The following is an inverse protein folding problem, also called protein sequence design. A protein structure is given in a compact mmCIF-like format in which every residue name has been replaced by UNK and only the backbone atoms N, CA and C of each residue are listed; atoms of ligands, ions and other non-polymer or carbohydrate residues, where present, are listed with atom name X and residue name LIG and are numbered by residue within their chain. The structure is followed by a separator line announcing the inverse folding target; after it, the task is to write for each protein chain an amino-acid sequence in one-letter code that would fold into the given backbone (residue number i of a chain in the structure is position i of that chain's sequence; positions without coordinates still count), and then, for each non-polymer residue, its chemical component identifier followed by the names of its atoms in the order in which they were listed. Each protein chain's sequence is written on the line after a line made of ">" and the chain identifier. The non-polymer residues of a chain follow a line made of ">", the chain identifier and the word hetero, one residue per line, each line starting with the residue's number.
data_IF_281856368003
#
_entry.id   IF_281856368003
#
_cell.length_a   1.000
_cell.length_b   1.000
_cell.length_c   1.000
_cell.angle_alpha   90.00
_cell.angle_beta   90.00
_cell.angle_gamma   90.00
#
_symmetry.space_group_name_H-M   'P 1'
#
loop_
_entity.id
_entity.type
_entity.pdbx_description
1 polymer ?
#
# COMPACT_ATOMS: atom_id res chain seq x y z
N UNK A 1 -18.04 15.48 12.65
CA UNK A 1 -17.60 14.72 12.12
C UNK A 1 -17.70 15.45 10.50
N UNK A 2 -16.66 15.39 9.71
CA UNK A 2 -16.43 15.96 8.52
C UNK A 2 -17.02 15.10 7.89
N UNK A 3 -18.07 15.48 6.92
CA UNK A 3 -18.81 14.78 5.83
C UNK A 3 -18.01 14.66 4.52
N UNK A 4 -17.65 13.15 4.08
CA UNK A 4 -16.75 12.85 3.08
C UNK A 4 -17.23 13.72 2.16
N UNK A 5 -17.33 14.46 1.69
CA UNK A 5 -17.78 15.27 -0.05
C UNK A 5 -17.70 14.21 -1.54
N UNK A 6 -16.89 13.30 -1.39
CA UNK A 6 -16.39 12.31 -2.62
C UNK A 6 -15.82 10.81 -1.55
N UNK A 7 -15.93 10.00 -3.19
CA UNK A 7 -15.20 8.44 -3.10
C UNK A 7 -14.30 8.84 -3.16
N UNK A 8 -12.95 8.06 -2.90
CA UNK A 8 -11.50 8.09 -2.74
C UNK A 8 -11.21 7.68 -3.85
N UNK A 9 -11.86 6.50 -4.52
CA UNK A 9 -10.99 5.88 -5.47
C UNK A 9 -12.19 5.69 -6.60
N UNK A 10 -11.74 5.56 -7.72
CA UNK A 10 -12.30 6.00 -8.98
C UNK A 10 -12.32 4.01 -9.32
N UNK A 11 -13.30 4.26 -10.60
CA UNK A 11 -13.94 2.60 -10.63
C UNK A 11 -12.56 2.16 -11.51
N UNK A 12 -12.01 2.68 -11.84
CA UNK A 12 -10.77 2.06 -12.85
C UNK A 12 -10.08 1.26 -11.64
N UNK A 13 -9.72 2.01 -10.63
CA UNK A 13 -9.17 1.00 -9.68
C UNK A 13 -9.43 0.02 -9.55
N UNK A 14 -10.60 -0.52 -9.58
CA UNK A 14 -11.08 -1.70 -9.25
C UNK A 14 -11.19 -2.56 -10.43
N UNK A 15 -11.31 -1.96 -11.58
CA UNK A 15 -11.33 -2.69 -12.68
C UNK A 15 -9.58 -3.62 -12.72
N UNK A 16 -8.81 -2.71 -12.17
CA UNK A 16 -7.24 -3.34 -12.11
C UNK A 16 -7.35 -4.57 -11.35
N UNK A 17 -7.33 -4.32 -10.17
CA UNK A 17 -7.93 -5.50 -9.07
C UNK A 17 -8.75 -6.76 -9.33
N UNK A 18 -9.68 -6.31 -10.20
CA UNK A 18 -10.98 -7.18 -10.61
C UNK A 18 -9.75 -8.37 -11.55
N UNK A 19 -9.40 -7.08 -13.10
CA UNK A 19 -8.24 -8.09 -13.76
C UNK A 19 -7.46 -8.99 -13.34
N UNK A 20 -6.48 -9.16 -12.50
CA UNK A 20 -5.58 -9.90 -12.40
C UNK A 20 -6.58 -10.67 -11.26
N UNK A 21 -7.17 -10.34 -10.44
CA UNK A 21 -8.12 -11.41 -9.94
C UNK A 21 -8.67 -12.25 -11.13
N UNK A 22 -9.10 -12.29 -11.62
CA UNK A 22 -10.03 -13.05 -12.67
C UNK A 22 -8.58 -13.49 -13.56
N UNK A 23 -8.06 -13.21 -13.76
CA UNK A 23 -6.74 -13.93 -14.67
C UNK A 23 -6.41 -14.80 -13.85
N UNK A 24 -5.67 -14.58 -12.32
CA UNK A 24 -5.47 -15.67 -11.83
C UNK A 24 -5.98 -16.77 -11.15
N UNK A 25 -7.73 -16.32 -11.22
CA UNK A 25 -8.63 -17.21 -11.08
C UNK A 25 -8.76 -18.36 -12.59
N UNK A 26 -8.99 -17.87 -13.55
CA UNK A 26 -8.75 -18.56 -14.65
C UNK A 26 -7.29 -19.43 -15.16
N UNK A 27 -5.49 -19.04 -14.62
CA UNK A 27 -4.86 -19.79 -14.61
C UNK A 27 -4.93 -21.06 -13.20
N UNK A 28 -5.16 -20.41 -12.06
CA UNK A 28 -5.90 -21.86 -11.71
C UNK A 28 -7.03 -22.45 -11.49
N UNK A 29 -7.90 -22.30 -12.20
CA UNK A 29 -9.08 -23.03 -12.64
C UNK A 29 -9.44 -22.84 -10.78
N UNK A 30 -9.78 -21.65 -9.75
CA UNK A 30 -9.95 -21.32 -8.97
C UNK A 30 -11.19 -20.52 -9.17
N UNK A 31 -12.61 -20.53 -7.70
CA UNK A 31 -13.67 -20.02 -8.42
C UNK A 31 -12.97 -18.31 -7.81
N UNK A 32 -13.49 -17.05 -8.76
CA UNK A 32 -13.03 -15.76 -8.49
C UNK A 32 -13.19 -15.48 -7.02
N UNK A 33 -14.38 -15.61 -6.51
CA UNK A 33 -14.91 -15.52 -5.07
C UNK A 33 -13.61 -16.06 -4.00
N UNK A 34 -12.71 -16.96 -4.03
CA UNK A 34 -11.64 -17.24 -3.34
C UNK A 34 -10.60 -16.90 -3.91
N UNK A 35 -10.31 -16.00 -4.94
CA UNK A 35 -8.89 -15.02 -5.43
C UNK A 35 -9.30 -14.02 -4.74
N UNK A 36 -10.11 -13.21 -4.84
CA UNK A 36 -10.44 -11.98 -5.21
C UNK A 36 -9.94 -11.54 -3.47
N UNK A 37 -10.37 -12.28 -2.45
CA UNK A 37 -9.77 -12.24 -1.13
C UNK A 37 -8.24 -12.17 -0.99
N UNK A 38 -7.50 -12.88 -1.85
CA UNK A 38 -5.97 -12.79 -1.57
C UNK A 38 -5.54 -12.19 -2.70
N UNK A 39 -5.58 -11.77 -3.85
CA UNK A 39 -5.29 -11.33 -4.36
C UNK A 39 -5.54 -9.62 -4.93
N UNK A 40 -6.67 -9.50 -3.79
CA UNK A 40 -7.16 -7.79 -4.33
C UNK A 40 -6.78 -6.77 -3.05
N UNK A 41 -6.64 -5.56 -2.60
CA UNK A 41 -6.91 -5.18 -1.39
C UNK A 41 -8.38 -4.72 -0.74
N UNK A 42 -9.13 -5.43 -1.56
CA UNK A 42 -10.92 -5.25 -1.48
C UNK A 42 -11.54 -5.15 -0.10
N UNK A 43 -11.02 -6.09 0.71
CA UNK A 43 -11.41 -6.42 1.72
C UNK A 43 -11.15 -4.82 2.82
N UNK A 44 -9.54 -4.76 2.63
CA UNK A 44 -9.32 -3.38 2.98
C UNK A 44 -10.01 -2.18 2.47
N UNK A 45 -10.35 -2.24 1.24
CA UNK A 45 -10.98 -0.79 0.43
C UNK A 45 -12.34 -0.71 0.98
N UNK A 46 -13.25 -1.57 1.70
CA UNK A 46 -14.23 -1.56 1.85
C UNK A 46 -14.66 -1.34 3.54
N UNK A 47 -13.56 -1.04 4.27
CA UNK A 47 -13.27 -0.52 5.44
C UNK A 47 -12.77 -1.88 6.62
N UNK A 48 -12.62 -2.99 6.22
CA UNK A 48 -12.43 -4.27 7.06
C UNK A 48 -11.22 -4.33 7.89
N UNK A 49 -10.80 -5.15 8.99
CA UNK A 49 -9.58 -5.12 9.11
C UNK A 49 -8.81 -5.72 8.45
N UNK A 50 -7.60 -6.24 9.31
CA UNK A 50 -6.59 -7.03 8.89
C UNK A 50 -6.57 -8.57 9.08
N UNK A 51 -7.75 -8.82 9.81
CA UNK A 51 -8.24 -10.28 9.61
C UNK A 51 -8.39 -11.04 8.65
N UNK A 52 -8.61 -10.78 7.52
CA UNK A 52 -9.41 -10.92 6.21
C UNK A 52 -10.27 -12.08 6.45
N UNK A 53 -11.30 -12.16 7.25
CA UNK A 53 -11.56 -13.48 7.56
C UNK A 53 -13.30 -13.77 6.79
N UNK A 54 -13.04 -14.57 5.44
CA UNK A 54 -13.91 -15.20 4.52
C UNK A 54 -15.60 -14.97 4.95
N UNK A 55 -15.60 -15.18 6.38
CA UNK A 55 -17.24 -15.02 6.97
C UNK A 55 -17.46 -13.91 7.28
N UNK A 56 -16.50 -12.66 7.23
CA UNK A 56 -17.43 -11.33 7.85
C UNK A 56 -18.55 -11.04 7.17
N UNK A 57 -19.40 -10.49 7.48
CA UNK A 57 -20.80 -9.90 7.22
C UNK A 57 -20.63 -8.79 6.07
N UNK A 58 -20.14 -8.17 6.06
CA UNK A 58 -19.93 -7.27 4.71
C UNK A 58 -19.02 -8.11 3.44
N UNK A 59 -18.08 -8.86 3.66
CA UNK A 59 -17.34 -9.44 2.89
C UNK A 59 -18.25 -10.54 2.10
N UNK A 60 -19.58 -11.07 2.57
CA UNK A 60 -19.91 -12.49 2.20
C UNK A 60 -21.04 -11.55 1.32
N UNK A 61 -21.34 -10.50 1.43
CA UNK A 61 -22.72 -9.43 1.39
C UNK A 61 -21.68 -9.30 -0.14
N UNK A 62 -20.63 -8.75 -0.31
CA UNK A 62 -19.90 -8.48 -1.41
C UNK A 62 -20.00 -9.80 -2.20
N UNK A 63 -19.35 -10.80 -1.66
CA UNK A 63 -18.61 -12.42 -2.55
C UNK A 63 -20.18 -12.77 -3.02
N UNK A 64 -21.43 -12.68 -2.62
CA UNK A 64 -22.45 -13.35 -2.80
C UNK A 64 -23.12 -12.74 -4.18
N UNK A 65 -22.85 -11.33 -4.53
CA UNK A 65 -23.44 -10.90 -5.55
C UNK A 65 -22.50 -10.68 -6.77
N UNK A 66 -21.25 -11.25 -6.31
CA UNK A 66 -20.00 -10.69 -7.48
C UNK A 66 -20.16 -11.92 -8.28
N UNK A 67 -20.57 -13.47 -8.41
CA UNK A 67 -20.67 -14.52 -9.42
C UNK A 67 -21.93 -13.46 -10.53
N UNK A 68 -22.91 -13.37 -9.79
CA UNK A 68 -24.09 -13.02 -10.60
C UNK A 68 -24.10 -11.81 -11.33
N UNK A 69 -23.35 -10.98 -11.53
CA UNK A 69 -22.79 -9.68 -11.54
C UNK A 69 -22.83 -9.42 -13.17
N UNK A 70 -23.33 -8.78 -14.12
CA UNK A 70 -23.09 -9.05 -15.75
C UNK A 70 -22.14 -8.00 -15.65
N UNK A 71 -21.57 -7.00 -14.78
CA UNK A 71 -20.37 -5.41 -15.09
C UNK A 71 -19.88 -6.35 -13.85
N UNK A 72 -18.78 -7.26 -13.06
CA UNK A 72 -18.57 -7.72 -12.22
C UNK A 72 -17.43 -6.28 -11.60
N UNK A 73 -17.03 -5.20 -12.50
CA UNK A 73 -16.23 -4.45 -12.13
C UNK A 73 -17.38 -2.91 -11.23
N UNK A 74 -18.33 -2.91 -12.60
CA UNK A 74 -19.89 -1.84 -11.76
C UNK A 74 -19.66 -2.33 -10.57
N UNK A 75 -20.51 -3.53 -10.49
CA UNK A 75 -21.04 -4.34 -9.13
C UNK A 75 -20.18 -3.97 -7.81
N UNK A 76 -18.93 -3.96 -7.81
CA UNK A 76 -18.03 -3.85 -6.94
C UNK A 76 -17.76 -2.50 -6.92
N UNK A 77 -17.32 -1.84 -7.90
CA UNK A 77 -17.80 -0.01 -7.59
C UNK A 77 -18.77 0.26 -6.48
N UNK A 78 -20.13 0.32 -7.46
CA UNK A 78 -21.60 0.34 -6.15
C UNK A 78 -21.44 -0.13 -4.87
N UNK A 79 -20.70 -1.34 -4.55
CA UNK A 79 -20.56 -2.00 -3.21
C UNK A 79 -19.82 -0.99 -2.61
N UNK A 80 -18.55 -0.64 -3.40
CA UNK A 80 -17.78 0.30 -2.49
C UNK A 80 -18.65 1.52 -2.29
N UNK A 81 -19.33 2.31 -3.70
CA UNK A 81 -19.60 3.67 -2.75
C UNK A 81 -20.82 3.44 -2.09
N UNK A 82 -21.56 2.15 -2.21
CA UNK A 82 -22.78 2.00 -1.03
C UNK A 82 -21.95 2.35 0.70
N UNK A 83 -20.70 1.35 0.15
CA UNK A 83 -19.99 1.20 1.85
C UNK A 83 -19.22 2.51 2.04
N UNK A 84 -18.91 3.24 1.54
CA UNK A 84 -18.13 4.20 1.58
C UNK A 84 -18.13 5.27 2.59
N UNK A 85 -19.51 5.70 3.23
CA UNK A 85 -19.86 6.63 3.98
C UNK A 85 -19.68 5.58 5.42
N UNK A 86 -19.48 4.78 5.37
CA UNK A 86 -19.02 3.23 7.18
C UNK A 86 -17.78 3.64 7.04
N UNK A 87 -17.13 3.07 5.84
CA UNK A 87 -15.64 3.05 5.72
C UNK A 87 -14.78 3.64 6.88
N UNK A 88 -14.10 3.31 7.83
CA UNK A 88 -13.61 4.27 8.84
C UNK A 88 -12.18 5.39 8.11
N UNK A 89 -12.56 6.67 8.54
CA UNK A 89 -11.45 7.49 8.22
C UNK A 89 -10.09 6.92 9.14
N UNK A 90 -8.92 6.29 8.61
CA UNK A 90 -8.01 5.89 8.99
C UNK A 90 -7.25 7.59 9.89
N UNK A 91 -8.22 7.26 10.92
CA UNK A 91 -7.74 9.01 11.69
C UNK A 91 -7.10 8.77 12.82
N UNK A 92 -6.43 7.21 13.30
CA UNK A 92 -6.31 6.78 14.59
C UNK A 92 -4.53 7.59 14.64
N UNK A 93 -5.03 8.50 15.19
CA UNK A 93 -4.03 8.43 16.59
C UNK A 93 -2.11 7.92 16.41
N UNK A 94 -1.46 7.83 15.56
CA UNK A 94 0.26 7.48 15.20
C UNK A 94 -0.05 8.17 15.13
N UNK A 95 1.31 9.21 16.16
CA UNK A 95 2.24 10.62 16.09
C UNK A 95 3.09 10.38 14.71
N UNK A 96 2.60 11.30 13.80
CA UNK A 96 3.25 11.42 12.41
C UNK A 96 4.46 12.84 12.60
N UNK A 97 5.75 12.70 11.61
CA UNK A 97 6.48 13.57 11.19
C UNK A 97 5.98 14.01 9.56
N UNK A 98 5.26 14.51 9.66
CA UNK A 98 4.60 14.61 8.07
C UNK A 98 4.07 14.06 7.58
N UNK A 99 5.39 12.96 6.19
CA UNK A 99 4.64 12.25 5.53
C UNK A 99 5.41 11.02 6.34
N UNK A 100 5.69 11.00 7.21
CA UNK A 100 6.31 9.46 8.19
C UNK A 100 5.41 9.00 8.96
N UNK A 101 5.62 8.18 9.55
CA UNK A 101 5.10 7.62 10.57
C UNK A 101 5.93 6.20 10.86
N UNK A 102 5.63 5.37 12.12
CA UNK A 102 6.12 4.12 12.14
C UNK A 102 5.58 3.21 13.47
N UNK A 103 5.73 2.49 13.02
CA UNK A 103 5.18 0.89 14.31
C UNK A 103 6.59 0.63 14.96
N UNK A 104 6.25 0.12 16.22
CA UNK A 104 7.28 -0.62 16.64
C UNK A 104 6.76 -2.05 17.46
N UNK A 105 7.35 -2.95 16.88
CA UNK A 105 6.92 -4.14 17.26
C UNK A 105 8.52 -4.31 18.69
N UNK A 106 7.42 -4.82 19.57
CA UNK A 106 8.64 -5.22 20.84
C UNK A 106 8.78 -6.71 20.80
N UNK A 107 8.48 -7.34 20.06
CA UNK A 107 8.24 -8.84 20.41
C UNK A 107 9.99 -9.25 19.43
N UNK A 108 9.59 -7.98 18.17
CA UNK A 108 11.21 -8.14 17.34
C UNK A 108 12.32 -7.04 17.72
N UNK A 109 11.45 -6.18 18.42
CA UNK A 109 12.21 -5.24 18.45
C UNK A 109 12.39 -4.39 17.18
N UNK A 110 11.67 -4.45 16.46
CA UNK A 110 11.97 -3.39 15.08
C UNK A 110 10.96 -2.26 15.23
N UNK A 111 12.22 -1.20 14.23
CA UNK A 111 10.84 -0.57 14.06
C UNK A 111 10.04 -0.78 12.44
N UNK A 112 9.08 -0.39 12.38
CA UNK A 112 8.21 -0.30 10.62
C UNK A 112 8.04 0.89 10.34
N UNK A 113 9.09 1.61 9.08
CA UNK A 113 8.86 2.71 8.60
C UNK A 113 7.30 2.44 7.51
N UNK A 114 6.72 3.69 7.90
CA UNK A 114 5.60 4.04 6.70
C UNK A 114 5.54 5.55 6.45
N UNK A 115 5.12 5.74 4.92
CA UNK A 115 4.95 6.87 4.46
C UNK A 115 3.77 6.63 3.34
N UNK A 116 2.93 8.37 4.11
CA UNK A 116 2.04 9.25 2.97
C UNK A 116 2.02 10.06 2.73
N UNK A 117 1.33 10.13 1.92
CA UNK A 117 1.68 11.45 0.96
C UNK A 117 -0.01 12.47 1.97
N UNK A 118 0.36 13.23 3.07
CA UNK A 118 0.13 13.71 3.83
C UNK A 118 0.89 15.50 3.49
N UNK A 119 1.27 15.62 2.58
CA UNK A 119 2.14 16.91 2.80
C UNK A 119 0.91 17.83 1.60
N UNK A 120 0.65 19.03 2.15
CA UNK A 120 -0.13 19.63 1.39
C UNK A 120 0.38 20.99 0.40
N UNK A 121 1.64 21.18 0.46
CA UNK A 121 2.58 22.03 -0.54
C UNK A 121 1.87 21.51 -2.29
N UNK A 122 2.29 22.31 -2.63
CA UNK A 122 2.32 22.59 -4.18
C UNK A 122 3.06 21.62 -4.78
N UNK A 123 4.07 21.24 -4.17
CA UNK A 123 5.13 19.93 -4.77
C UNK A 123 4.77 18.80 -4.49
N UNK A 124 5.29 17.72 -5.06
CA UNK A 124 5.06 16.26 -4.59
C UNK A 124 5.97 16.55 -3.20
N UNK A 125 5.16 15.44 -2.12
CA UNK A 125 5.83 15.07 -1.36
C UNK A 125 7.09 14.65 -0.92
N UNK A 126 7.95 14.18 -2.09
CA UNK A 126 9.03 13.43 -2.72
C UNK A 126 9.54 13.97 -3.89
N UNK A 127 9.31 15.12 -3.83
CA UNK A 127 10.11 16.61 -4.91
C UNK A 127 11.62 16.91 -4.27
N UNK A 128 12.49 17.30 -4.82
CA UNK A 128 13.56 18.16 -4.62
C UNK A 128 13.59 19.04 -3.43
N UNK A 129 12.13 19.54 -3.65
CA UNK A 129 12.32 21.30 -3.26
C UNK A 129 11.48 20.80 -1.88
N UNK A 130 11.04 19.35 -1.38
CA UNK A 130 10.99 19.33 -0.11
C UNK A 130 12.05 18.47 0.78
N UNK A 131 13.27 17.72 -0.25
CA UNK A 131 14.12 17.09 0.49
C UNK A 131 14.59 17.55 1.91
N UNK A 132 15.02 18.68 2.18
CA UNK A 132 15.22 19.40 3.26
C UNK A 132 13.97 19.05 4.55
N UNK A 133 13.19 19.60 4.26
CA UNK A 133 11.37 19.02 5.06
C UNK A 133 11.55 18.05 5.45
N UNK A 134 11.79 16.63 4.15
CA UNK A 134 11.62 15.09 4.88
C UNK A 134 12.95 14.57 5.63
N UNK A 135 13.86 15.49 5.41
CA UNK A 135 15.30 14.90 6.47
C UNK A 135 14.54 15.56 7.33
N UNK A 136 14.26 16.48 7.96
CA UNK A 136 14.12 16.98 9.30
C UNK A 136 12.79 16.28 9.63
N UNK A 137 11.32 16.15 9.51
CA UNK A 137 10.61 14.89 9.27
C UNK A 137 11.03 13.40 10.10
N UNK A 138 11.93 12.95 9.24
CA UNK A 138 12.72 12.10 9.37
C UNK A 138 14.09 12.16 10.89
N UNK A 139 14.87 12.94 11.13
CA UNK A 139 15.90 13.42 12.13
C UNK A 139 14.47 13.52 13.70
N UNK A 140 13.42 14.01 13.61
CA UNK A 140 12.67 14.30 14.32
C UNK A 140 12.04 13.38 15.15
N UNK A 141 11.31 12.26 13.88
CA UNK A 141 10.84 10.75 14.34
C UNK A 141 12.11 9.63 14.87
N UNK A 142 13.64 10.20 14.73
CA UNK A 142 14.11 9.16 14.90
C UNK A 142 15.17 9.05 16.48
N UNK A 143 14.73 10.83 16.71
CA UNK A 143 14.98 11.47 18.04
C UNK A 143 13.72 10.60 19.08
N UNK A 144 12.56 11.33 18.57
CA UNK A 144 11.50 10.42 19.37
C UNK A 144 11.65 8.48 19.46
N UNK A 145 11.78 7.94 18.31
CA UNK A 145 12.08 6.53 18.71
C UNK A 145 13.42 6.11 19.40
N UNK A 146 14.70 6.97 19.54
CA UNK A 146 15.73 7.28 20.90
C UNK A 146 14.98 7.36 21.97
N UNK A 147 14.11 8.39 22.53
CA UNK A 147 13.39 8.40 23.72
C UNK A 147 12.66 7.42 24.14
N UNK A 148 11.68 6.79 23.39
CA UNK A 148 10.40 6.34 23.79
C UNK A 148 10.55 4.59 23.12
N UNK A 149 11.89 4.44 22.71
CA UNK A 149 12.04 3.12 22.16
C UNK A 149 13.42 2.44 22.41
N UNK A 150 14.35 2.47 23.96
CA UNK A 150 15.36 2.72 23.27
C UNK A 150 16.02 1.37 23.43
N UNK A 151 15.07 0.42 23.01
CA UNK A 151 15.27 -1.32 23.41
C UNK A 151 15.22 -1.66 21.73
N UNK A 152 15.08 -0.64 20.71
CA UNK A 152 14.60 -0.80 19.55
C UNK A 152 15.78 -1.19 18.92
N UNK A 153 16.16 -2.18 18.37
CA UNK A 153 17.35 -2.37 17.44
C UNK A 153 17.37 -2.58 15.89
N UNK A 154 16.39 -2.34 15.32
CA UNK A 154 16.25 -2.87 13.67
C UNK A 154 14.93 -2.11 13.51
N UNK A 155 15.82 -1.42 11.71
CA UNK A 155 14.57 -0.58 10.95
C UNK A 155 14.19 -1.62 10.18
N UNK A 156 13.06 -1.69 9.67
CA UNK A 156 12.69 -2.08 8.74
C UNK A 156 12.04 -1.53 7.41
N UNK A 157 11.66 -1.32 6.07
CA UNK A 157 11.12 -1.25 5.33
C UNK A 157 10.87 -1.50 4.35
N UNK A 158 9.38 -1.38 4.22
CA UNK A 158 8.49 -2.23 2.64
C UNK A 158 7.87 -1.36 1.98
N UNK A 159 8.12 -0.94 0.66
CA UNK A 159 7.72 -0.07 -0.15
C UNK A 159 8.25 -0.38 -1.49
N UNK A 160 7.23 -0.19 -2.85
CA UNK A 160 7.74 -0.06 -4.06
C UNK A 160 8.41 1.25 -4.34
N UNK A 161 8.37 2.50 -3.19
CA UNK A 161 8.69 3.44 -3.43
C UNK A 161 10.35 3.19 -3.47
N UNK A 162 11.32 2.35 -2.93
CA UNK A 162 12.33 2.16 -2.89
C UNK A 162 13.12 2.07 -4.23
N UNK A 163 12.30 1.68 -5.59
CA UNK A 163 12.69 2.04 -6.66
C UNK A 163 13.21 3.43 -7.40
N UNK A 164 12.57 4.34 -6.61
CA UNK A 164 13.01 5.43 -6.85
C UNK A 164 13.92 6.08 -6.02
N UNK A 165 15.15 7.32 -6.65
CA UNK A 165 16.21 7.61 -6.10
C UNK A 165 15.14 9.19 -5.30
N UNK A 166 14.32 9.78 -5.81
CA UNK A 166 13.28 10.57 -4.58
C UNK A 166 13.14 10.52 -3.17
N UNK A 167 12.83 8.67 -2.97
CA UNK A 167 12.08 8.11 -2.07
C UNK A 167 13.89 7.35 -1.42
N UNK A 168 14.74 6.88 -1.98
CA UNK A 168 15.93 6.44 -1.11
C UNK A 168 16.66 7.08 -0.75
N UNK A 169 16.98 8.57 -1.48
CA UNK A 169 17.79 9.59 -0.54
C UNK A 169 17.88 10.46 0.34
N UNK A 170 16.44 9.71 1.01
CA UNK A 170 15.89 9.79 2.60
C UNK A 170 16.49 8.97 3.47
N UNK A 171 17.35 7.97 2.87
CA UNK A 171 17.78 6.86 4.13
C UNK A 171 19.36 6.49 3.71
N UNK A 172 19.91 5.76 5.14
CA UNK A 172 21.32 5.70 4.86
C UNK A 172 21.65 4.72 3.50
N UNK A 173 22.87 4.99 3.13
CA UNK A 173 22.68 3.91 1.89
C UNK A 173 22.93 2.69 2.32
N UNK A 174 23.26 1.93 2.76
CA UNK A 174 23.53 1.02 3.68
C UNK A 174 22.11 -0.05 3.65
N UNK A 175 21.09 1.09 4.38
CA UNK A 175 19.47 0.55 4.13
C UNK A 175 19.24 0.32 2.58
N UNK A 176 19.44 1.26 1.87
CA UNK A 176 19.01 1.35 0.17
C UNK A 176 19.71 0.30 -0.13
N UNK A 177 20.66 -0.04 -0.14
CA UNK A 177 21.75 -1.19 -0.55
C UNK A 177 21.25 -2.42 -0.11
N UNK A 178 20.58 -2.39 1.14
CA UNK A 178 20.18 -3.94 1.36
C UNK A 178 18.67 -4.37 0.86
N UNK A 179 18.22 -3.60 0.23
CA UNK A 179 16.65 -3.78 -0.21
C UNK A 179 16.79 -4.65 -1.37
N UNK A 180 15.71 -5.59 -1.44
CA UNK A 180 15.78 -6.64 -2.33
C UNK A 180 13.93 -6.71 -2.00
N UNK A 181 13.86 -7.38 -3.46
CA UNK A 181 12.68 -7.69 -4.12
C UNK A 181 11.80 -8.77 -2.98
N UNK A 182 10.37 -8.89 -3.05
CA UNK A 182 9.74 -9.73 -2.46
C UNK A 182 9.20 -10.51 -3.27
N UNK A 183 9.69 -11.70 -3.13
CA UNK A 183 9.17 -12.99 -4.37
C UNK A 183 7.32 -12.95 -4.62
N UNK A 184 6.77 -13.01 -3.49
CA UNK A 184 5.58 -12.77 -3.27
C UNK A 184 4.57 -11.62 -2.47
N UNK A 185 4.64 -10.71 -2.81
CA UNK A 185 3.65 -9.40 -2.11
C UNK A 185 2.16 -9.54 -2.40
N UNK A 186 2.27 -9.41 -0.61
CA UNK A 186 0.76 -9.72 -0.37
C UNK A 186 0.01 -8.47 -1.07
N UNK A 187 -0.85 -8.70 -1.68
CA UNK A 187 -2.00 -7.90 -2.29
C UNK A 187 -3.06 -7.34 -1.65
N UNK A 188 -3.00 -7.96 -0.19
CA UNK A 188 -4.14 -7.60 0.32
C UNK A 188 -4.16 -6.40 0.60
N UNK A 189 -2.98 -5.56 1.48
CA UNK A 189 -3.03 -4.28 1.53
C UNK A 189 -2.78 -3.53 0.19
N UNK A 190 -2.72 -1.84 0.49
CA UNK A 190 -2.35 -1.45 -0.85
C UNK A 190 -1.22 -0.98 -1.10
N UNK A 191 -0.52 -1.49 -0.88
CA UNK A 191 1.28 -0.52 -1.07
C UNK A 191 1.57 -0.77 -1.98
N UNK A 192 1.21 -1.67 -3.18
CA UNK A 192 1.76 -2.70 -4.67
C UNK A 192 0.12 -1.82 -5.29
N UNK A 193 -0.89 -1.41 -5.20
CA UNK A 193 -1.60 -0.87 -5.65
C UNK A 193 -1.68 0.39 -5.63
N UNK A 194 -0.94 0.77 -4.63
CA UNK A 194 -1.11 2.89 -5.24
C UNK A 194 -0.04 2.99 -6.15
N UNK A 195 0.86 2.34 -6.49
CA UNK A 195 1.57 2.73 -7.77
C UNK A 195 0.63 2.91 -9.14
N UNK A 196 -0.57 2.64 -9.00
CA UNK A 196 -1.77 2.37 -9.71
C UNK A 196 -2.20 4.02 -9.98
N UNK A 197 -1.95 5.10 -9.33
CA UNK A 197 -2.56 6.26 -8.41
C UNK A 197 -1.47 7.34 -8.69
N UNK A 198 -2.08 8.00 -8.42
CA UNK A 198 -1.63 10.14 -8.59
C UNK A 198 -1.90 10.91 -7.46
N UNK A 199 -1.76 11.96 -7.20
CA UNK A 199 -1.69 12.47 -5.87
C UNK A 199 -3.31 12.94 -5.76
N UNK A 200 -4.26 12.62 -4.61
CA UNK A 200 -5.40 12.96 -4.90
C UNK A 200 -6.20 11.40 -5.43
N UNK A 201 -5.79 10.57 -5.27
CA UNK A 201 -6.38 9.21 -5.29
C UNK A 201 -7.10 8.92 -6.73
N UNK A 202 -6.58 9.79 -7.73
CA UNK A 202 -6.79 9.68 -9.34
C UNK A 202 -6.04 8.77 -10.20
N UNK A 203 -6.47 8.13 -10.87
CA UNK A 203 -5.81 7.43 -11.62
C UNK A 203 -4.53 7.82 -12.38
N UNK A 204 -3.60 7.08 -12.06
CA UNK A 204 -2.34 6.64 -13.16
C UNK A 204 -2.53 6.05 -14.42
N UNK A 205 -3.08 6.75 -15.93
CA UNK A 205 -3.54 5.75 -16.89
C UNK A 205 -2.76 4.93 -17.57
N UNK A 206 -1.37 5.74 -17.40
CA UNK A 206 0.26 4.96 -18.17
C UNK A 206 0.50 3.50 -17.28
N UNK A 207 0.50 3.67 -15.67
CA UNK A 207 0.80 2.43 -14.81
C UNK A 207 -0.06 1.95 -14.88
N UNK A 208 -1.65 2.10 -15.24
CA UNK A 208 -2.83 0.85 -15.37
C UNK A 208 -2.46 0.09 -16.70
N UNK A 209 -2.28 1.26 -17.81
CA UNK A 209 -2.40 0.33 -19.35
C UNK A 209 -1.08 -0.53 -19.25
N UNK A 210 -0.06 -0.41 -18.70
CA UNK A 210 1.38 -1.13 -18.54
C UNK A 210 1.11 -2.26 -17.62
N UNK A 211 0.32 -2.55 -16.69
CA UNK A 211 -0.44 -2.95 -15.36
C UNK A 211 -1.42 -4.34 -16.15
N UNK A 212 -2.57 -3.45 -16.91
CA UNK A 212 -3.59 -4.66 -17.91
C UNK A 212 -2.96 -5.31 -18.87
N UNK A 213 -1.98 -4.78 -19.33
CA UNK A 213 -1.07 -5.52 -20.08
C UNK A 213 -0.73 -6.85 -20.09
N UNK A 214 0.37 -6.28 -18.86
CA UNK A 214 0.77 -7.47 -18.19
C UNK A 214 0.14 -8.41 -17.86
N UNK A 215 -0.82 -8.12 -16.99
CA UNK A 215 -1.70 -9.10 -16.59
C UNK A 215 -2.29 -9.77 -17.67
N UNK A 216 -2.85 -9.51 -18.80
CA UNK A 216 -3.27 -9.99 -19.95
C UNK A 216 -2.29 -11.42 -20.61
N UNK A 217 -1.05 -10.78 -20.39
CA UNK A 217 0.30 -12.10 -20.76
C UNK A 217 0.57 -12.71 -19.49
N UNK A 218 0.03 -12.85 -18.38
CA UNK A 218 0.51 -13.68 -17.05
C UNK A 218 -0.08 -15.04 -17.46
N UNK A 219 1.12 -15.76 -17.71
CA UNK A 219 0.34 -17.44 -17.30
C UNK A 219 0.90 -17.99 -16.13
N UNK A 220 1.84 -17.47 -15.34
CA UNK A 220 1.61 -18.63 -14.24
C UNK A 220 1.54 -17.75 -12.95
N UNK A 221 0.73 -18.12 -11.99
CA UNK A 221 0.21 -17.57 -10.47
C UNK A 221 1.11 -16.74 -10.23
N UNK A 222 2.70 -17.18 -9.52
CA UNK A 222 3.73 -16.84 -8.92
C UNK A 222 4.52 -15.84 -9.38
N UNK A 223 4.08 -15.39 -10.71
CA UNK A 223 4.33 -14.00 -11.55
C UNK A 223 4.21 -12.85 -11.52
N UNK A 224 2.49 -13.07 -10.85
CA UNK A 224 1.74 -12.10 -10.79
C UNK A 224 2.83 -10.50 -10.34
N UNK A 225 3.94 -10.81 -9.80
CA UNK A 225 4.24 -9.52 -9.06
C UNK A 225 5.04 -9.12 -10.28
N UNK A 226 5.60 -9.47 -11.76
CA UNK A 226 5.76 -8.46 -12.38
C UNK A 226 4.34 -7.74 -13.59
N UNK A 227 3.30 -8.28 -12.75
CA UNK A 227 2.63 -7.10 -13.47
C UNK A 227 2.48 -5.87 -12.87
N UNK A 228 3.25 -5.42 -11.60
CA UNK A 228 3.35 -4.23 -11.73
C UNK A 228 4.35 -3.44 -11.61
N UNK A 229 4.49 -2.18 -11.96
CA UNK A 229 5.70 -1.41 -12.45
C UNK A 229 7.04 -1.40 -11.97
N UNK A 230 6.82 -1.35 -10.44
CA UNK A 230 7.48 -1.63 -9.26
C UNK A 230 7.57 -2.73 -8.81
N UNK A 231 8.58 -3.12 -8.47
CA UNK A 231 8.61 -4.29 -7.22
C UNK A 231 8.55 -3.85 -5.76
N UNK A 232 7.81 -4.62 -5.36
CA UNK A 232 8.06 -4.08 -3.65
C UNK A 232 9.30 -4.29 -2.47
N UNK A 233 9.99 -3.84 -2.55
CA UNK A 233 11.06 -3.99 -1.79
C UNK A 233 10.82 -4.03 -0.35
N UNK A 234 11.72 -4.80 0.33
CA UNK A 234 11.97 -4.90 1.53
C UNK A 234 13.46 -4.96 2.14
N UNK A 235 13.52 -4.36 2.92
CA UNK A 235 14.97 -3.66 3.48
C UNK A 235 14.72 -3.92 4.98
N UNK A 236 16.39 -3.93 5.65
CA UNK A 236 16.46 -3.83 7.10
C UNK A 236 17.96 -3.77 7.54
N UNK A 237 17.40 -2.80 8.63
CA UNK A 237 19.27 -2.57 9.24
C UNK A 237 18.91 -2.33 10.46
N UNK A 238 20.53 -2.32 11.14
CA UNK A 238 20.38 -1.53 12.76
C UNK A 238 20.00 -0.37 12.76
N UNK A 239 19.30 0.04 13.91
CA UNK A 239 18.99 0.98 14.31
C UNK A 239 19.90 2.26 14.79
N UNK A 240 21.12 1.96 14.41
CA UNK A 240 22.17 2.50 15.35
C UNK A 240 22.83 3.25 13.75
N UNK A 241 22.33 2.79 12.19
CA UNK A 241 22.96 3.19 10.96
C UNK A 241 21.88 4.58 11.03
N UNK A 242 20.38 4.47 11.49
CA UNK A 242 19.72 5.57 11.64
C UNK A 242 20.09 6.70 12.02
N UNK A 243 20.54 6.46 13.50
CA UNK A 243 20.80 7.75 14.54
C UNK A 243 22.02 8.25 14.11
N UNK A 244 22.84 7.10 13.29
CA UNK A 244 24.66 7.86 13.20
C UNK A 244 24.15 9.17 11.62
N UNK A 245 22.97 8.64 10.85
CA UNK A 245 22.53 9.34 9.42
C UNK A 245 21.86 10.53 10.51
N UNK A 246 20.54 10.80 11.23
CA UNK A 246 20.22 11.50 11.85
C UNK A 246 20.39 12.15 12.82
N UNK A 247 20.40 11.69 14.21
CA UNK A 247 20.62 12.08 15.24
C UNK A 247 22.13 12.53 15.60
#
# INVERSE_FOLDING_TARGET
>A
MASRNAPMYQKEFFVAQLALAQKIADIASQPLEQVVLQYTALYRIFGLDWSFDPTNPVWEAYISGLPGAADKTQYTYEYYLQRYPEIPTSAEEQPHWGCFSYNYDPATQKIRLHFGDYDQSEHGPLSHLRIIQRKEELRAMFQHIQSNHPDALWVVGGSWLYNWESYTRLFPPQFVQAAKARKMPSLQGRASWNQLLRRGWRIHNESLAIFLQRVSQLEQVEDYPGCFLYAELWTEAPISLFYAFYV
#
